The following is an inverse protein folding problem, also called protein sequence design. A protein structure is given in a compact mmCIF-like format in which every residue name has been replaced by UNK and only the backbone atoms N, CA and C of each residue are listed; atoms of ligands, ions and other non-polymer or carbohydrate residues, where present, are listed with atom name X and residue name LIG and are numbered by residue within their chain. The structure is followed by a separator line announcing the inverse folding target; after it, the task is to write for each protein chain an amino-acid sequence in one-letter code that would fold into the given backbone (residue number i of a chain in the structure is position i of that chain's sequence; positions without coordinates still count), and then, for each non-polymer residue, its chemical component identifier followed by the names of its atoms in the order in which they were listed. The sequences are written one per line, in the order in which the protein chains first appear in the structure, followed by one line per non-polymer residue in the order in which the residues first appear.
data_IF_487821669311
#
_entry.id   IF_487821669311
#
_cell.length_a   1.000
_cell.length_b   1.000
_cell.length_c   1.000
_cell.angle_alpha   90.00
_cell.angle_beta   90.00
_cell.angle_gamma   90.00
#
_symmetry.space_group_name_H-M   'P 1'
#
loop_
_entity.id
_entity.type
_entity.pdbx_description
1 polymer ?
#
# COMPACT_ATOMS: atom_id res chain seq x y z
N UNK A 1 4.93 -13.90 -23.19
CA UNK A 1 4.98 -13.55 -21.54
C UNK A 1 5.14 -12.44 -20.98
N UNK A 2 4.96 -11.96 -19.96
CA UNK A 2 4.74 -10.68 -18.81
C UNK A 2 6.18 -11.09 -18.05
N UNK A 3 6.78 -10.43 -17.75
CA UNK A 3 7.94 -10.39 -17.12
C UNK A 3 7.19 -11.10 -15.72
N UNK A 4 6.55 -10.63 -15.01
CA UNK A 4 5.37 -11.56 -13.58
C UNK A 4 5.32 -12.90 -14.10
N UNK A 5 4.76 -13.11 -15.28
CA UNK A 5 4.66 -14.68 -15.74
C UNK A 5 6.16 -15.78 -15.67
N UNK A 6 6.80 -15.22 -16.02
CA UNK A 6 8.20 -16.13 -16.16
C UNK A 6 8.88 -16.24 -14.51
N UNK A 7 8.75 -14.94 -13.74
CA UNK A 7 9.11 -14.96 -12.37
C UNK A 7 8.19 -15.94 -11.45
N UNK A 8 6.72 -15.79 -12.04
CA UNK A 8 6.03 -17.02 -11.41
C UNK A 8 6.26 -18.18 -11.44
N UNK A 9 7.09 -18.74 -13.13
CA UNK A 9 6.81 -19.77 -13.17
C UNK A 9 8.37 -20.22 -12.07
N UNK A 10 9.75 -19.57 -12.28
CA UNK A 10 10.68 -20.25 -11.63
C UNK A 10 10.44 -20.25 -10.49
N UNK A 11 9.62 -19.23 -9.76
CA UNK A 11 9.36 -18.97 -8.25
C UNK A 11 8.60 -20.87 -8.23
N UNK A 12 7.91 -21.13 -8.73
CA UNK A 12 7.33 -22.13 -8.58
C UNK A 12 8.25 -23.89 -8.55
N UNK A 13 9.36 -23.52 -9.44
CA UNK A 13 10.30 -24.52 -9.44
C UNK A 13 11.62 -23.97 -8.16
N UNK A 14 11.90 -22.82 -7.94
CA UNK A 14 13.32 -22.31 -7.42
C UNK A 14 12.64 -22.19 -5.32
N UNK A 15 11.28 -22.00 -5.88
CA UNK A 15 10.61 -20.78 -4.30
C UNK A 15 11.67 -19.77 -4.02
N UNK A 16 12.33 -19.07 -5.30
CA UNK A 16 12.60 -17.74 -4.95
C UNK A 16 12.68 -17.09 -5.93
N UNK A 17 12.44 -15.73 -5.31
CA UNK A 17 11.31 -14.74 -6.25
C UNK A 17 12.13 -12.78 -6.01
N UNK A 18 12.90 -12.44 -7.30
CA UNK A 18 13.26 -10.94 -6.82
C UNK A 18 12.26 -10.07 -7.37
N UNK A 19 12.35 -8.89 -6.53
CA UNK A 19 11.07 -7.80 -6.91
C UNK A 19 12.18 -6.73 -6.94
N UNK A 20 11.21 -5.98 -8.21
CA UNK A 20 11.61 -4.53 -8.31
C UNK A 20 11.53 -3.47 -7.59
N UNK A 21 12.08 -2.03 -7.69
CA UNK A 21 11.18 -1.06 -7.50
C UNK A 21 10.45 -0.58 -7.45
N UNK A 22 9.31 0.04 -6.59
CA UNK A 22 8.04 0.52 -6.49
C UNK A 22 8.42 1.62 -7.46
N UNK A 23 7.48 1.88 -8.48
CA UNK A 23 7.48 2.68 -9.72
C UNK A 23 7.55 4.38 -8.78
N UNK A 24 6.82 4.35 -7.53
CA UNK A 24 6.96 5.34 -6.72
C UNK A 24 8.25 5.96 -6.65
N UNK A 25 8.63 5.12 -6.22
CA UNK A 25 10.19 5.38 -5.81
C UNK A 25 11.13 5.68 -6.80
N UNK A 26 11.49 6.77 -7.21
CA UNK A 26 12.32 7.63 -7.87
C UNK A 26 14.15 7.62 -8.03
N UNK A 27 14.59 7.07 -7.15
CA UNK A 27 15.87 6.60 -6.46
C UNK A 27 16.88 5.70 -6.98
N UNK A 28 15.81 4.43 -6.56
CA UNK A 28 16.10 2.99 -7.16
C UNK A 28 16.09 2.41 -8.41
N UNK A 29 17.04 2.55 -9.98
CA UNK A 29 16.75 1.90 -10.92
C UNK A 29 18.31 1.00 -11.17
N UNK A 30 17.91 -0.28 -10.02
CA UNK A 30 19.15 -0.80 -10.08
C UNK A 30 17.95 -2.43 -10.86
N UNK A 31 17.67 -2.32 -11.85
CA UNK A 31 17.08 -2.73 -12.35
C UNK A 31 17.70 -4.40 -12.98
N UNK A 32 17.34 -4.71 -12.17
CA UNK A 32 17.83 -6.68 -12.24
C UNK A 32 17.01 -7.14 -13.12
N UNK A 33 17.54 -7.52 -14.28
CA UNK A 33 16.54 -7.91 -15.43
C UNK A 33 15.69 -9.31 -15.16
N UNK A 34 15.72 -10.01 -13.97
CA UNK A 34 14.69 -10.56 -13.69
C UNK A 34 13.59 -10.43 -12.72
N UNK A 35 14.11 -9.56 -11.97
CA UNK A 35 13.04 -8.96 -10.98
C UNK A 35 11.79 -8.34 -11.57
N UNK A 36 10.84 -8.71 -10.58
CA UNK A 36 9.35 -7.95 -11.38
C UNK A 36 8.89 -7.38 -10.23
N UNK A 37 8.08 -6.60 -10.88
CA UNK A 37 6.89 -5.57 -10.03
C UNK A 37 6.09 -6.24 -8.96
N UNK A 38 6.15 -6.07 -7.75
CA UNK A 38 5.79 -6.38 -6.81
C UNK A 38 3.95 -6.36 -6.50
N UNK A 39 3.75 -5.24 -7.18
CA UNK A 39 1.94 -4.84 -7.62
C UNK A 39 1.86 -6.07 -8.26
N UNK A 40 2.62 -6.36 -9.28
CA UNK A 40 2.09 -7.02 -10.42
C UNK A 40 2.18 -8.39 -9.92
N UNK A 41 3.15 -9.18 -9.31
CA UNK A 41 3.26 -10.03 -8.69
C UNK A 41 1.95 -10.45 -7.68
N UNK A 42 1.43 -9.42 -6.51
CA UNK A 42 0.70 -9.84 -5.52
C UNK A 42 -0.65 -10.02 -6.73
N UNK A 43 -1.18 -9.26 -7.42
CA UNK A 43 -2.34 -9.03 -8.49
C UNK A 43 -2.29 -10.87 -8.73
N UNK A 44 -1.22 -11.30 -9.55
CA UNK A 44 -0.99 -12.43 -10.03
C UNK A 44 -0.81 -13.52 -8.97
N UNK A 45 -0.69 -13.41 -8.13
CA UNK A 45 -0.79 -14.16 -6.47
C UNK A 45 -1.92 -14.40 -5.78
N UNK A 46 -3.13 -12.92 -5.86
CA UNK A 46 -4.42 -13.24 -5.42
C UNK A 46 -5.07 -14.15 -6.88
N UNK A 47 -4.70 -13.99 -8.08
CA UNK A 47 -5.37 -14.66 -9.08
C UNK A 47 -5.30 -15.90 -9.44
N UNK A 48 -4.54 -16.40 -8.62
CA UNK A 48 -3.86 -17.99 -8.87
C UNK A 48 -3.81 -18.83 -7.23
N UNK A 49 -4.28 -17.66 -6.65
CA UNK A 49 -4.68 -18.40 -5.45
C UNK A 49 -3.80 -18.86 -4.13
N UNK A 50 -1.88 -18.44 -4.52
CA UNK A 50 -0.64 -18.39 -4.04
C UNK A 50 -0.28 -17.77 -2.82
N UNK A 51 -1.14 -18.08 -1.72
CA UNK A 51 -0.98 -17.51 -0.25
C UNK A 51 0.53 -16.81 0.20
N UNK A 52 1.86 -17.79 0.09
CA UNK A 52 2.85 -17.68 0.25
C UNK A 52 3.79 -16.30 -0.66
N UNK A 53 3.50 -16.48 -1.79
CA UNK A 53 3.98 -16.03 -3.11
C UNK A 53 2.86 -14.38 -2.82
N UNK A 54 1.64 -14.30 -2.90
CA UNK A 54 0.86 -12.96 -2.30
C UNK A 54 1.57 -12.24 -0.88
N UNK A 55 1.95 -13.15 0.00
CA UNK A 55 2.90 -12.52 1.08
C UNK A 55 3.86 -12.15 1.04
N UNK A 56 5.16 -12.84 0.37
CA UNK A 56 6.39 -12.11 -0.10
C UNK A 56 6.48 -10.69 -0.96
N UNK A 57 5.16 -10.22 -1.46
CA UNK A 57 4.48 -9.32 -2.54
C UNK A 57 4.08 -8.47 -1.79
N UNK A 58 3.00 -8.75 -0.75
CA UNK A 58 2.72 -7.77 0.04
C UNK A 58 4.09 -7.58 1.07
N UNK A 59 4.44 -7.90 1.64
CA UNK A 59 5.64 -7.60 2.55
C UNK A 59 6.80 -6.70 1.56
N UNK A 60 7.00 -7.12 0.64
CA UNK A 60 8.12 -6.29 -0.50
C UNK A 60 7.10 -5.08 -0.82
N UNK A 61 6.37 -4.64 -0.93
CA UNK A 61 5.18 -3.70 -1.13
C UNK A 61 5.61 -3.07 0.17
N UNK A 62 5.31 -3.16 1.28
CA UNK A 62 5.23 -2.63 2.80
C UNK A 62 7.23 -2.13 2.63
N UNK A 63 7.80 -2.81 2.55
CA UNK A 63 9.46 -2.40 2.70
C UNK A 63 9.63 -1.46 2.36
N UNK A 64 9.31 -0.78 0.89
CA UNK A 64 9.64 0.02 -0.08
C UNK A 64 8.81 1.24 0.34
N UNK A 65 7.45 1.21 1.17
CA UNK A 65 7.06 2.75 1.34
C UNK A 65 7.61 3.38 2.38
N UNK A 66 7.66 4.89 1.61
CA UNK A 66 8.78 5.89 2.34
C UNK A 66 7.66 6.62 2.80
N UNK A 67 8.34 8.21 3.56
CA UNK A 67 7.21 9.52 3.65
C UNK A 67 7.26 9.76 2.34
N UNK A 68 8.07 10.01 1.43
CA UNK A 68 8.41 10.75 0.07
C UNK A 68 7.40 10.26 -0.39
N UNK A 69 6.73 8.66 -0.93
CA UNK A 69 5.63 8.04 -1.83
C UNK A 69 4.42 7.59 -1.28
N UNK A 70 3.92 7.45 0.07
CA UNK A 70 3.30 6.88 0.57
C UNK A 70 1.78 7.95 -0.01
N UNK A 71 1.77 9.02 0.25
CA UNK A 71 0.63 9.64 -0.37
C UNK A 71 0.22 9.61 -1.62
N UNK A 72 1.21 8.82 -2.81
CA UNK A 72 1.04 8.67 -4.25
C UNK A 72 0.77 7.13 -4.72
N UNK A 73 1.54 5.87 -3.28
CA UNK A 73 0.59 4.90 -3.09
C UNK A 73 -0.46 4.80 -2.68
N UNK A 74 -1.22 5.24 -1.56
CA UNK A 74 -2.20 5.02 -1.04
C UNK A 74 -3.46 5.26 -1.69
N UNK A 75 -3.45 5.99 -3.19
CA UNK A 75 -4.14 6.71 -4.07
C UNK A 75 -3.88 6.34 -5.15
N UNK A 76 -3.45 5.39 -5.05
CA UNK A 76 -2.89 4.19 -6.37
C UNK A 76 -4.00 3.45 -6.77
N UNK A 77 -4.22 3.87 -8.02
CA UNK A 77 -5.27 2.39 -8.83
C UNK A 77 -5.24 0.89 -8.18
N UNK A 78 -4.02 0.82 -7.96
CA UNK A 78 -3.57 -0.83 -7.27
C UNK A 78 -3.83 -1.14 -5.70
N UNK A 79 -4.38 0.00 -4.92
CA UNK A 79 -4.33 -0.06 -3.72
C UNK A 79 -5.65 0.10 -3.66
N UNK A 80 -6.73 0.94 -4.06
CA UNK A 80 -7.99 0.69 -4.87
C UNK A 80 -8.20 -0.58 -4.75
N UNK A 81 -7.81 -1.03 -5.05
CA UNK A 81 -8.03 -2.96 -5.76
C UNK A 81 -8.01 -3.89 -4.62
N UNK A 82 -7.02 -3.56 -3.78
CA UNK A 82 -7.05 -4.24 -2.44
C UNK A 82 -7.03 -4.15 -1.31
N UNK A 83 -7.92 -3.73 -0.42
CA UNK A 83 -8.22 -3.54 1.16
C UNK A 83 -7.27 -3.47 1.70
N UNK A 84 -6.50 -4.99 1.78
CA UNK A 84 -5.70 -5.64 2.75
C UNK A 84 -4.27 -4.06 2.25
N UNK A 85 -4.31 -3.94 1.15
CA UNK A 85 -2.98 -2.97 0.73
C UNK A 85 -3.21 -1.73 1.25
N UNK A 86 -4.60 -1.12 1.04
CA UNK A 86 -5.10 0.02 1.59
C UNK A 86 -4.90 0.54 3.12
N UNK A 87 -5.17 -0.60 3.85
CA UNK A 87 -5.48 -0.71 5.43
C UNK A 87 -3.97 -0.53 5.69
N UNK A 88 -3.14 -1.53 5.01
CA UNK A 88 -1.45 -1.52 5.56
C UNK A 88 -1.24 0.08 5.06
N UNK A 89 -1.33 0.61 4.36
CA UNK A 89 -0.68 2.04 3.74
C UNK A 89 -1.07 3.19 4.30
N UNK A 90 -2.62 2.82 4.61
CA UNK A 90 -3.04 3.65 5.72
C UNK A 90 -2.74 4.06 7.10
N UNK A 91 -1.93 3.06 7.22
CA UNK A 91 -1.44 3.19 8.59
C UNK A 91 -0.62 3.39 8.79
N UNK A 92 0.71 2.80 7.63
CA UNK A 92 1.71 3.60 7.62
C UNK A 92 1.59 5.37 7.36
N UNK A 93 1.33 5.24 6.61
CA UNK A 93 0.48 6.97 6.04
C UNK A 93 0.28 7.90 7.54
N UNK A 94 -0.33 7.73 8.46
CA UNK A 94 -0.87 7.71 9.72
C UNK A 94 0.29 8.25 10.63
N UNK A 95 1.23 7.10 10.42
CA UNK A 95 2.32 6.71 11.39
C UNK A 95 3.26 7.72 11.15
N UNK A 96 3.06 8.26 9.71
CA UNK A 96 3.98 9.23 9.11
C UNK A 96 3.67 10.22 8.88
N UNK A 97 2.24 10.77 9.42
CA UNK A 97 1.63 12.02 9.25
C UNK A 97 2.27 13.27 9.46
N UNK A 98 3.36 13.69 10.28
CA UNK A 98 3.80 14.24 10.91
C UNK A 98 4.63 14.86 9.89
N UNK A 99 5.39 13.61 9.45
CA UNK A 99 6.83 14.36 8.19
C UNK A 99 6.64 15.23 7.45
N UNK A 100 7.17 15.82 7.42
CA UNK A 100 7.05 17.52 6.33
C UNK A 100 7.22 16.68 4.97
N UNK A 101 7.46 15.66 4.87
CA UNK A 101 7.80 15.62 2.87
C UNK A 101 5.84 15.11 2.87
N UNK A 102 5.39 14.35 3.81
CA UNK A 102 3.73 13.69 4.14
C UNK A 102 2.60 14.70 3.43
N UNK A 103 2.61 15.43 5.06
CA UNK A 103 1.49 16.61 5.10
C UNK A 103 0.74 17.13 3.56
N UNK A 104 2.02 18.13 3.29
CA UNK A 104 1.93 19.02 2.40
C UNK A 104 1.38 18.35 0.80
N UNK A 105 1.67 17.13 0.67
CA UNK A 105 1.47 16.18 -0.56
C UNK A 105 0.04 15.64 -0.15
N UNK A 106 -0.16 14.78 1.05
CA UNK A 106 -1.47 14.75 1.52
C UNK A 106 -2.47 15.69 1.57
N UNK A 107 -2.14 16.97 2.05
CA UNK A 107 -2.81 18.20 1.13
C UNK A 107 -3.38 18.62 -0.02
N UNK A 108 -2.18 18.81 -0.64
CA UNK A 108 -2.21 18.82 -2.40
C UNK A 108 -3.50 17.78 -2.76
N UNK A 109 -3.01 16.38 -2.35
CA UNK A 109 -4.17 15.21 -2.44
C UNK A 109 -5.43 15.40 -2.41
N UNK A 110 -5.86 16.27 -0.89
CA UNK A 110 -6.93 16.46 -0.82
C UNK A 110 -7.61 17.31 -1.25
N UNK A 111 -6.90 18.60 -2.06
CA UNK A 111 -7.81 19.19 -2.79
C UNK A 111 -8.44 18.83 -4.18
N UNK A 112 -6.98 18.11 -4.94
CA UNK A 112 -7.60 17.23 -6.03
C UNK A 112 -8.90 16.35 -5.11
N UNK A 113 -9.21 15.32 -4.44
CA UNK A 113 -10.54 14.72 -4.20
C UNK A 113 -11.59 15.96 -3.82
N UNK A 114 -11.17 16.77 -3.57
CA UNK A 114 -12.42 18.16 -2.85
C UNK A 114 -13.25 18.39 -4.29
N UNK A 115 -12.11 18.97 -5.23
CA UNK A 115 -12.19 18.93 -6.61
C UNK A 115 -13.22 17.59 -7.90
N UNK A 116 -13.13 16.46 -7.02
CA UNK A 116 -13.80 15.55 -7.55
C UNK A 116 -12.33 14.53 -8.61
N UNK A 117 -11.14 15.50 -9.17
CA UNK A 117 -10.24 14.65 -9.68
C UNK A 117 -9.83 13.68 -9.62
N UNK A 118 -9.98 12.73 -8.09
CA UNK A 118 -9.51 11.24 -7.82
C UNK A 118 -10.70 10.21 -7.94
N UNK A 119 -11.02 9.56 -8.27
CA UNK A 119 -12.09 8.60 -8.02
C UNK A 119 -11.94 7.58 -7.02
N UNK A 120 -10.65 7.15 -6.86
CA UNK A 120 -10.29 6.37 -5.63
C UNK A 120 -9.87 6.96 -4.23
N UNK A 121 -10.40 8.71 -4.38
CA UNK A 121 -9.91 9.60 -3.25
C UNK A 121 -10.97 9.39 -1.66
N UNK A 122 -12.57 9.14 -2.41
CA UNK A 122 -13.89 8.67 -1.19
C UNK A 122 -12.95 7.40 -0.11
N UNK A 123 -12.08 6.50 -0.95
CA UNK A 123 -12.40 5.24 -0.14
C UNK A 123 -10.80 5.58 1.02
N UNK A 124 -9.95 6.45 0.07
CA UNK A 124 -9.16 6.85 1.26
C UNK A 124 -9.23 7.61 2.27
N UNK A 125 -9.95 8.29 2.15
CA UNK A 125 -10.48 9.42 3.43
C UNK A 125 -11.10 8.66 4.45
N UNK A 126 -12.28 8.28 3.64
CA UNK A 126 -13.38 6.74 4.55
C UNK A 126 -12.40 6.13 5.54
N UNK A 127 -11.34 5.69 4.82
CA UNK A 127 -10.41 4.84 5.76
C UNK A 127 -9.35 5.69 6.79
N UNK A 128 -9.05 6.56 6.48
CA UNK A 128 -8.11 7.57 7.27
C UNK A 128 -9.22 8.17 8.44
N UNK A 129 -10.52 8.13 7.87
CA UNK A 129 -11.54 9.20 8.80
C UNK A 129 -11.91 7.84 9.88
N UNK A 130 -11.78 6.47 9.49
CA UNK A 130 -12.24 5.06 10.59
C UNK A 130 -11.23 5.01 11.51
N UNK A 131 -9.56 4.97 11.08
CA UNK A 131 -8.83 5.08 11.30
C UNK A 131 -8.62 5.67 12.52
N UNK A 132 -9.18 7.18 12.44
CA UNK A 132 -8.59 8.32 13.84
C UNK A 132 -9.67 8.53 14.33
N UNK A 133 -10.83 8.48 13.88
CA UNK A 133 -11.93 9.01 14.35
C UNK A 133 -12.84 8.26 15.06
N UNK A 134 -12.80 6.89 14.52
CA UNK A 134 -13.75 5.67 15.56
C UNK A 134 -12.99 5.05 15.86
N UNK A 135 -11.75 4.60 15.57
CA UNK A 135 -10.92 4.00 16.57
C UNK A 135 -10.02 4.34 17.83
N UNK A 136 -10.14 5.86 17.70
CA UNK A 136 -10.61 6.50 18.97
C UNK A 136 -11.64 6.71 19.95
N UNK A 137 -12.87 6.53 19.31
CA UNK A 137 -13.58 6.22 19.87
C UNK A 137 -14.22 5.49 20.57
N UNK A 138 -13.30 3.97 19.98
CA UNK A 138 -13.99 2.77 20.88
C UNK A 138 -12.58 2.76 22.02
N UNK A 139 -11.69 3.32 21.49
CA UNK A 139 -10.69 2.91 22.69
C UNK A 139 -11.30 3.91 24.14
N UNK A 140 -12.00 5.11 24.18
CA UNK A 140 -12.29 5.89 25.06
C UNK A 140 -13.20 4.71 25.81
N UNK A 141 -14.24 4.19 25.14
CA UNK A 141 -14.78 3.88 25.70
C UNK A 141 -14.65 2.70 26.51
N UNK A 142 -13.73 1.95 26.26
CA UNK A 142 -12.83 0.84 26.65
C UNK A 142 -12.37 1.35 28.48
N UNK A 143 -11.93 2.48 27.93
CA UNK A 143 -11.30 3.17 29.75
C UNK A 143 -12.10 3.70 30.97
N UNK A 144 -13.43 4.46 30.06
CA UNK A 144 -14.34 4.25 31.16
C UNK A 144 -15.43 3.25 31.32
N UNK A 145 -15.45 2.25 31.04
CA UNK A 145 -16.25 0.73 31.16
C UNK A 145 -15.32 0.15 32.31
N UNK A 146 -13.83 0.27 32.57
CA UNK A 146 -12.99 -0.31 33.27
C UNK A 146 -13.16 0.66 35.03
N UNK A 147 -13.79 1.81 34.73
CA UNK A 147 -13.47 2.51 35.77
C UNK A 147 -15.15 2.39 36.63
N UNK A 148 -15.78 1.50 36.88
CA UNK A 148 -16.78 1.16 37.18
C UNK A 148 -16.75 -0.50 37.71
#
# INVERSE_FOLDING_TARGET
MSPSWKALLAYLYTQEISFASLKSNRTSRTADKDACSPKSMYRLAVKVNLGSLKQLAFENICSQLTPSNIVAEVFSKFTHKYPEILDMEVRYLLEQFTDPLVYPEWERKMEEVGRGACPQGVSVVNRVMRWTLLDRASSNKSSESSAC
#
